data_IF_522623853065
#
_entry.id   IF_522623853065
#
_cell.length_a   1.000
_cell.length_b   1.000
_cell.length_c   1.000
_cell.angle_alpha   90.00
_cell.angle_beta   90.00
_cell.angle_gamma   90.00
#
_symmetry.space_group_name_H-M   'P 1'
#
loop_
_entity.id
_entity.type
_entity.pdbx_description
1 polymer ?
#
# COMPACT_ATOMS: atom_id res chain seq x y z
N UNK A 1 7.03 16.08 -0.53
CA UNK A 1 6.63 17.68 -0.15
C UNK A 1 5.19 17.86 0.33
N UNK A 2 5.14 18.23 1.30
CA UNK A 2 3.75 18.16 1.72
C UNK A 2 2.84 19.36 0.61
N UNK A 3 1.35 19.63 1.02
CA UNK A 3 0.26 20.20 0.19
C UNK A 3 -0.33 20.70 1.39
N UNK A 4 -0.63 22.24 0.81
CA UNK A 4 -1.75 23.25 1.71
C UNK A 4 -1.57 22.80 2.91
N UNK A 5 -0.12 23.72 3.78
CA UNK A 5 -0.23 23.63 5.63
C UNK A 5 0.11 21.64 5.91
N UNK A 6 0.06 20.55 5.23
CA UNK A 6 0.27 19.53 5.87
C UNK A 6 1.65 19.46 5.29
N UNK A 7 1.62 18.44 6.69
CA UNK A 7 3.16 17.89 6.69
C UNK A 7 3.25 17.27 5.15
N UNK A 8 4.79 16.70 4.95
CA UNK A 8 5.09 15.63 4.09
C UNK A 8 4.86 14.61 4.67
N UNK A 9 4.49 13.49 4.16
CA UNK A 9 4.32 12.09 4.39
C UNK A 9 5.69 11.09 3.77
N UNK A 10 5.44 10.07 4.60
CA UNK A 10 6.76 8.91 3.98
C UNK A 10 6.33 8.50 3.28
N UNK A 11 6.69 8.79 1.93
CA UNK A 11 6.54 7.88 0.29
C UNK A 11 7.62 6.85 0.01
N UNK A 12 8.14 6.81 1.41
CA UNK A 12 9.44 5.09 0.98
C UNK A 12 8.82 4.33 1.77
N UNK A 13 7.75 4.58 2.71
CA UNK A 13 6.64 3.18 3.45
C UNK A 13 5.36 3.02 2.58
N UNK A 14 5.02 3.95 1.75
CA UNK A 14 4.58 3.53 0.07
C UNK A 14 4.64 3.00 -0.53
N UNK A 15 6.12 3.13 -0.30
CA UNK A 15 7.05 2.14 -1.63
C UNK A 15 7.36 0.38 -1.34
N UNK A 16 7.54 0.73 -0.02
CA UNK A 16 7.92 -0.29 0.74
C UNK A 16 6.25 -1.71 1.07
N UNK A 17 5.37 -0.94 0.76
CA UNK A 17 3.76 -1.23 0.61
C UNK A 17 3.36 -2.18 -0.60
N UNK A 18 4.23 -1.45 -1.67
CA UNK A 18 3.85 -1.63 -3.18
C UNK A 18 4.79 -2.63 -3.47
N UNK A 19 5.78 -2.98 -2.98
CA UNK A 19 7.24 -4.33 -3.31
C UNK A 19 6.29 -5.14 -2.28
N UNK A 20 5.95 -5.20 -1.45
CA UNK A 20 5.67 -6.32 -0.67
C UNK A 20 4.13 -6.90 -1.69
N UNK A 21 3.24 -6.05 -1.58
CA UNK A 21 2.06 -6.46 -2.00
C UNK A 21 2.38 -7.29 -4.08
N UNK A 22 3.51 -6.92 -4.32
CA UNK A 22 4.09 -7.29 -5.34
C UNK A 22 4.33 -8.37 -5.34
N UNK A 23 5.69 -8.50 -4.05
CA UNK A 23 5.80 -10.09 -3.81
C UNK A 23 4.52 -11.25 -3.61
N UNK A 24 3.83 -10.61 -2.68
CA UNK A 24 2.44 -11.91 -2.82
C UNK A 24 1.95 -12.16 -3.89
N UNK A 25 1.11 -11.05 -5.11
CA UNK A 25 1.00 -11.36 -6.32
C UNK A 25 2.14 -12.18 -6.72
N UNK A 26 3.63 -11.89 -6.90
CA UNK A 26 4.42 -12.75 -7.53
C UNK A 26 4.73 -14.15 -6.67
N UNK A 27 4.04 -14.48 -6.04
CA UNK A 27 3.89 -15.84 -5.10
C UNK A 27 3.09 -16.55 -5.47
N UNK A 28 2.02 -16.14 -6.97
CA UNK A 28 1.21 -16.64 -7.47
C UNK A 28 -0.21 -17.47 -7.03
N UNK A 29 0.03 -17.36 -5.74
CA UNK A 29 -1.48 -17.56 -4.98
C UNK A 29 -2.43 -16.63 -5.01
N UNK A 30 -2.18 -14.99 -5.46
CA UNK A 30 -3.05 -14.37 -5.56
C UNK A 30 -3.27 -13.68 -6.85
N UNK A 31 -4.31 -13.88 -7.20
CA UNK A 31 -4.73 -12.85 -8.36
C UNK A 31 -4.60 -11.04 -8.96
N UNK A 32 -5.30 -11.00 -7.50
CA UNK A 32 -5.67 -9.33 -7.54
C UNK A 32 -5.85 -9.02 -6.05
N UNK A 33 -5.47 -7.78 -5.93
CA UNK A 33 -5.33 -6.99 -4.20
C UNK A 33 -5.55 -5.91 -4.69
N UNK A 34 -7.00 -5.33 -4.31
CA UNK A 34 -7.10 -3.80 -4.13
C UNK A 34 -7.03 -3.51 -2.53
N UNK A 35 -6.03 -2.33 -2.87
CA UNK A 35 -6.02 -1.43 -1.23
C UNK A 35 -6.36 -0.16 -1.28
N UNK A 36 -7.99 0.02 -0.62
CA UNK A 36 -8.36 1.49 -0.55
C UNK A 36 -9.04 1.62 0.87
N UNK A 37 -8.49 2.05 1.68
CA UNK A 37 -7.75 3.09 1.64
C UNK A 37 -6.40 2.93 2.22
N UNK A 38 -5.29 3.67 1.67
CA UNK A 38 -4.04 3.29 1.87
C UNK A 38 -3.99 5.14 2.43
N UNK A 39 -3.26 5.09 3.90
CA UNK A 39 -3.35 5.95 4.62
C UNK A 39 -1.43 6.16 4.49
N UNK A 40 -1.39 7.24 5.11
CA UNK A 40 -0.02 7.93 4.15
C UNK A 40 0.34 8.92 5.93
N UNK A 41 1.10 8.99 6.54
CA UNK A 41 1.76 9.69 7.70
C UNK A 41 2.99 10.15 7.60
N UNK A 42 3.44 11.22 8.41
CA UNK A 42 4.83 11.85 8.56
C UNK A 42 6.02 10.74 8.58
N UNK A 43 5.60 9.74 9.15
CA UNK A 43 6.63 8.45 9.61
C UNK A 43 5.18 7.22 9.22
N UNK A 44 5.65 6.65 8.63
CA UNK A 44 4.84 4.93 8.06
C UNK A 44 4.04 5.55 6.80
N UNK A 45 2.91 4.22 6.85
CA UNK A 45 1.87 4.50 6.31
C UNK A 45 1.17 3.13 6.87
N UNK A 46 -0.27 3.15 6.26
CA UNK A 46 -1.21 1.89 6.92
C UNK A 46 -2.01 1.88 5.66
N UNK A 47 -2.43 0.55 5.62
CA UNK A 47 -3.76 -0.09 4.53
C UNK A 47 -5.04 -0.26 5.83
N UNK A 48 -5.48 0.47 5.29
CA UNK A 48 -6.81 0.18 6.33
C UNK A 48 -7.81 -0.68 6.03
N UNK A 49 -8.04 -1.18 4.42
CA UNK A 49 -8.95 -2.04 4.37
C UNK A 49 -8.09 -2.43 2.59
N UNK A 50 -8.17 -3.92 2.84
CA UNK A 50 -7.53 -5.32 1.43
C UNK A 50 -8.76 -5.80 1.06
N UNK A 51 -8.97 -5.71 -0.29
CA UNK A 51 -9.97 -6.95 -0.83
C UNK A 51 -8.62 -7.82 -1.54
N UNK A 52 -8.77 -8.88 -1.36
CA UNK A 52 -8.35 -9.97 -2.44
C UNK A 52 -8.77 -11.16 -3.36
N UNK A 53 -8.55 -11.25 -4.52
CA UNK A 53 -8.85 -12.42 -5.30
C UNK A 53 -7.89 -13.55 -5.30
N UNK A 54 -8.48 -14.68 -5.08
CA UNK A 54 -7.40 -16.12 -5.25
C UNK A 54 -7.40 -16.57 -6.28
N UNK A 55 -6.19 -17.11 -6.36
CA UNK A 55 -5.98 -17.81 -7.51
C UNK A 55 -6.72 -19.42 -7.62
N UNK A 56 -7.58 -19.42 -8.42
CA UNK A 56 -8.97 -20.57 -8.50
C UNK A 56 -8.34 -21.79 -9.52
#
# INVERSE_FOLDING_TARGET
EGYRGSLPVDKDALREILIGVSEIIASGSVEEIDLNPVALYPEGALVLDAKMKLCV
#
